data_IF_845584816916
#
_entry.id   IF_845584816916
#
_cell.length_a   1.000
_cell.length_b   1.000
_cell.length_c   1.000
_cell.angle_alpha   90.00
_cell.angle_beta   90.00
_cell.angle_gamma   90.00
#
_symmetry.space_group_name_H-M   'P 1'
#
loop_
_entity.id
_entity.type
_entity.pdbx_description
1 polymer ?
#
# COMPACT_ATOMS: atom_id res chain seq x y z
N UNK A 1 -23.14 -10.98 8.54
CA UNK A 1 -22.47 -10.10 9.89
C UNK A 1 -20.73 -9.94 10.10
N UNK A 2 -20.36 -11.51 10.23
CA UNK A 2 -19.12 -11.35 10.73
C UNK A 2 -18.05 -10.82 9.05
N UNK A 3 -18.85 -11.48 7.77
CA UNK A 3 -18.13 -11.42 6.78
C UNK A 3 -18.19 -9.76 6.25
N UNK A 4 -19.37 -9.07 6.52
CA UNK A 4 -19.33 -7.25 6.54
C UNK A 4 -18.35 -6.91 7.35
N UNK A 5 -18.10 -7.00 8.72
CA UNK A 5 -16.77 -6.32 9.29
C UNK A 5 -15.68 -7.46 8.86
N UNK A 6 -15.24 -8.33 7.74
CA UNK A 6 -13.90 -8.38 7.35
C UNK A 6 -13.62 -7.52 6.41
N UNK A 7 -14.33 -7.08 5.73
CA UNK A 7 -15.03 -6.43 4.28
C UNK A 7 -14.39 -5.29 4.68
N UNK A 8 -14.99 -4.68 5.54
CA UNK A 8 -14.64 -3.23 5.95
C UNK A 8 -13.39 -3.28 6.53
N UNK A 9 -13.41 -4.00 7.35
CA UNK A 9 -11.47 -4.00 7.71
C UNK A 9 -10.82 -3.94 6.66
N UNK A 10 -10.54 -4.94 5.50
CA UNK A 10 -9.85 -4.96 4.84
C UNK A 10 -10.10 -3.80 4.08
N UNK A 11 -11.05 -3.06 3.45
CA UNK A 11 -11.35 -1.75 2.59
C UNK A 11 -11.14 -0.88 3.16
N UNK A 12 -10.78 -0.63 4.44
CA UNK A 12 -9.85 0.37 5.43
C UNK A 12 -8.44 0.21 5.47
N UNK A 13 -8.48 -1.09 6.08
CA UNK A 13 -6.86 -1.35 5.62
C UNK A 13 -5.71 -0.54 3.78
N UNK A 14 -6.80 -1.59 2.98
CA UNK A 14 -6.26 -0.72 1.92
C UNK A 14 -6.40 0.62 1.36
N UNK A 15 -7.17 1.27 2.05
CA UNK A 15 -7.07 2.79 2.15
C UNK A 15 -5.95 3.30 3.00
N UNK A 16 -5.88 2.36 3.47
CA UNK A 16 -4.40 2.94 4.56
C UNK A 16 -2.99 2.71 4.13
N UNK A 17 -3.11 2.10 3.67
CA UNK A 17 -2.10 1.13 2.45
C UNK A 17 -1.68 2.72 1.54
N UNK A 18 -2.80 2.70 0.71
CA UNK A 18 -2.59 3.53 -0.68
C UNK A 18 -1.93 4.93 0.26
N UNK A 19 -2.86 5.38 1.39
CA UNK A 19 -1.92 6.83 1.97
C UNK A 19 -0.73 6.25 1.81
N UNK A 20 -0.12 5.18 2.78
CA UNK A 20 0.92 5.21 2.88
C UNK A 20 2.15 5.44 1.92
N UNK A 21 1.48 4.45 0.54
CA UNK A 21 1.96 4.37 -0.37
C UNK A 21 2.19 5.36 -0.98
N UNK A 22 1.47 6.72 -0.86
CA UNK A 22 1.43 7.97 -1.77
C UNK A 22 2.30 8.96 -0.76
N UNK A 23 2.66 8.72 0.29
CA UNK A 23 3.68 9.29 1.37
C UNK A 23 4.81 8.97 0.67
N UNK A 24 4.66 7.80 0.93
CA UNK A 24 6.32 7.40 0.18
C UNK A 24 6.92 7.48 -0.73
N UNK A 25 5.60 7.82 -1.57
CA UNK A 25 6.58 8.11 -3.27
C UNK A 25 6.75 9.39 -3.34
N UNK A 26 6.45 10.31 -2.44
CA UNK A 26 6.02 11.72 -1.84
C UNK A 26 7.51 12.11 -1.55
N UNK A 27 7.91 11.48 -0.56
CA UNK A 27 8.82 11.36 0.28
C UNK A 27 10.40 10.99 -0.33
N UNK A 28 10.14 10.33 -1.38
CA UNK A 28 11.01 9.40 -2.54
C UNK A 28 11.52 10.97 -3.20
N UNK A 29 10.33 11.21 -3.69
CA UNK A 29 10.68 12.40 -5.07
C UNK A 29 11.41 13.46 -3.90
N UNK A 30 11.31 13.80 -2.88
CA UNK A 30 11.75 14.86 -2.14
C UNK A 30 13.26 14.63 -1.74
N UNK A 31 13.27 13.25 -1.32
CA UNK A 31 14.63 12.63 -1.11
C UNK A 31 15.80 12.57 -2.48
N UNK A 32 15.16 12.36 -3.40
CA UNK A 32 16.09 12.91 -5.03
C UNK A 32 16.21 14.06 -4.91
N UNK A 33 15.50 15.10 -4.79
CA UNK A 33 15.64 16.39 -4.95
C UNK A 33 16.48 17.28 -4.29
N UNK A 34 16.77 16.97 -2.76
CA UNK A 34 18.16 16.88 -1.90
C UNK A 34 19.16 16.06 -1.72
N UNK A 35 19.00 14.99 -2.40
CA UNK A 35 20.64 14.76 -2.65
C UNK A 35 20.48 13.43 -1.27
N UNK A 36 19.78 12.64 -1.37
CA UNK A 36 20.13 12.10 -0.33
C UNK A 36 20.90 10.70 -0.81
N UNK A 37 21.69 9.94 0.30
CA UNK A 37 22.57 9.26 -0.30
C UNK A 37 21.67 7.64 -1.12
N UNK A 38 22.72 6.90 -1.28
CA UNK A 38 22.01 5.78 -2.16
C UNK A 38 21.33 5.00 -1.42
N UNK A 39 22.11 4.80 -0.01
CA UNK A 39 21.30 3.52 0.80
C UNK A 39 19.73 4.15 1.42
N UNK A 40 20.19 5.35 1.93
CA UNK A 40 18.49 5.74 2.36
C UNK A 40 17.46 6.13 1.45
N UNK A 41 18.08 6.00 0.27
CA UNK A 41 16.84 5.93 -1.01
C UNK A 41 16.71 4.06 -1.06
N UNK A 42 17.53 3.36 -1.17
CA UNK A 42 16.99 2.20 -1.09
C UNK A 42 16.33 1.72 0.11
N UNK A 43 16.61 2.03 1.06
CA UNK A 43 15.36 1.68 2.12
C UNK A 43 14.30 2.56 1.44
N UNK A 44 14.09 3.61 1.40
CA UNK A 44 12.92 4.00 1.01
C UNK A 44 12.18 2.76 -0.27
N UNK A 45 12.72 2.70 -1.19
CA UNK A 45 12.10 2.02 -2.20
C UNK A 45 11.69 0.75 -1.72
N UNK A 46 12.63 0.13 -0.73
CA UNK A 46 11.98 -1.16 -0.15
C UNK A 46 11.03 -1.34 0.09
N UNK A 47 10.54 -0.04 0.90
CA UNK A 47 9.40 0.31 1.85
C UNK A 47 8.42 0.29 0.94
N UNK A 48 8.01 1.31 -0.21
CA UNK A 48 7.19 1.03 -1.60
C UNK A 48 6.84 0.14 -2.17
N UNK A 49 7.87 -1.05 -1.98
CA UNK A 49 7.82 -2.28 -2.53
C UNK A 49 7.11 -3.68 -1.83
N UNK A 50 7.30 -3.05 -0.31
CA UNK A 50 6.78 -4.39 0.59
C UNK A 50 5.34 -3.27 0.66
N UNK A 51 5.13 -2.01 0.59
CA UNK A 51 3.43 -1.39 0.16
C UNK A 51 2.80 -1.97 -0.50
N UNK A 52 3.54 -1.67 -1.61
CA UNK A 52 2.60 -1.96 -3.04
C UNK A 52 2.23 -3.64 -2.73
N UNK A 53 3.21 -3.95 -2.49
CA UNK A 53 3.34 -6.04 -2.62
C UNK A 53 1.76 -6.20 -1.16
N UNK A 54 1.79 -5.24 0.06
CA UNK A 54 0.55 -5.39 0.78
C UNK A 54 -0.49 -4.86 0.17
N UNK A 55 -0.87 -4.44 -0.82
CA UNK A 55 -1.81 -3.32 -1.28
C UNK A 55 -2.48 -5.07 -1.92
N UNK A 56 -1.67 -4.92 -3.53
CA UNK A 56 -1.62 -6.38 -3.97
C UNK A 56 -2.76 -7.74 -3.27
N UNK A 57 -2.09 -8.19 -2.17
CA UNK A 57 -2.54 -8.65 -1.15
C UNK A 57 -3.83 -8.83 -0.68
N UNK A 58 -4.23 -7.22 -0.08
CA UNK A 58 -5.04 -6.63 0.11
C UNK A 58 -6.83 -6.96 -1.41
N UNK A 59 -5.66 -6.28 -2.15
CA UNK A 59 -7.07 -6.19 -3.58
C UNK A 59 -6.89 -7.36 -3.94
N UNK A 60 -6.44 -8.54 -3.58
CA UNK A 60 -6.36 -10.13 -4.13
C UNK A 60 -7.57 -10.67 -3.39
N UNK A 61 -7.78 -10.16 -1.66
CA UNK A 61 -8.43 -10.70 -1.08
C UNK A 61 -9.78 -10.07 -0.73
N UNK A 62 -9.81 -8.95 -1.18
CA UNK A 62 -11.45 -8.44 -1.38
C UNK A 62 -11.82 -8.82 -2.91
N UNK A 63 -10.89 -9.32 -3.85
CA UNK A 63 -11.35 -9.71 -5.30
C UNK A 63 -12.16 -11.01 -5.05
N UNK A 64 -11.52 -11.47 -4.54
CA UNK A 64 -12.40 -13.42 -3.75
C UNK A 64 -13.36 -13.12 -3.12
N UNK A 65 -13.46 -11.82 -2.29
CA UNK A 65 -15.04 -11.95 -2.18
C UNK A 65 -16.37 -11.10 -2.78
N UNK A 66 -15.54 -10.29 -3.74
CA UNK A 66 -16.26 -9.47 -4.41
C UNK A 66 -16.58 -9.97 -5.63
N UNK A 67 -15.43 -10.22 -6.14
CA UNK A 67 -14.74 -10.62 -7.75
C UNK A 67 -15.89 -11.10 -8.47
N UNK A 68 -16.75 -11.92 -7.70
CA UNK A 68 -17.52 -12.59 -8.74
C UNK A 68 -19.28 -12.38 -8.73
N UNK A 69 -19.41 -11.18 -7.96
CA UNK A 69 -20.63 -10.41 -7.71
C UNK A 69 -20.82 -9.12 -8.81
N UNK A 70 -19.69 -8.82 -9.55
CA UNK A 70 -19.73 -7.96 -10.35
C UNK A 70 -20.07 -8.33 -11.48
#
# INVERSE_FOLDING_TARGET
MIRQVFMSTQADRLKELRKQLEGLRRFERTAAAVGMSMDERIEILSQIRYTEGAIREVESMLTRYYGRAV
#
